data_IF_182767386933
#
_entry.id   IF_182767386933
#
_cell.length_a   1.000
_cell.length_b   1.000
_cell.length_c   1.000
_cell.angle_alpha   90.00
_cell.angle_beta   90.00
_cell.angle_gamma   90.00
#
_symmetry.space_group_name_H-M   'P 1'
#
loop_
_entity.id
_entity.type
_entity.pdbx_description
1 polymer ?
#
# COMPACT_ATOMS: atom_id res chain seq x y z
N UNK A 1 13.02 2.69 -3.23
CA UNK A 1 13.22 1.76 -4.31
C UNK A 1 11.67 1.34 -3.62
N UNK A 2 11.85 0.38 -2.85
CA UNK A 2 10.71 -0.07 -2.07
C UNK A 2 9.15 0.63 -2.75
N UNK A 3 9.30 1.68 -1.92
CA UNK A 3 7.99 2.49 -1.93
C UNK A 3 7.72 2.22 -3.53
N UNK A 4 8.36 2.50 -4.26
CA UNK A 4 8.11 2.85 -5.82
C UNK A 4 7.60 1.48 -6.61
N UNK A 5 7.83 0.65 -5.69
CA UNK A 5 7.63 -1.13 -6.48
C UNK A 5 6.22 -0.69 -5.83
N UNK A 6 6.25 -0.84 -4.55
CA UNK A 6 4.42 -0.92 -4.21
C UNK A 6 3.40 -0.14 -4.41
N UNK A 7 4.10 1.58 -4.94
CA UNK A 7 2.98 2.13 -5.39
C UNK A 7 2.61 1.32 -7.09
N UNK A 8 3.79 1.05 -7.48
CA UNK A 8 3.46 0.37 -8.99
C UNK A 8 2.67 -0.80 -8.93
N UNK A 9 2.44 -1.00 -7.89
CA UNK A 9 1.85 -2.72 -8.06
C UNK A 9 0.47 -2.15 -7.17
N UNK A 10 0.12 -1.03 -6.39
CA UNK A 10 -1.05 -0.30 -6.20
C UNK A 10 -1.90 0.11 -7.70
N UNK A 11 -0.72 1.14 -8.53
CA UNK A 11 -1.72 1.59 -9.52
C UNK A 11 -2.10 0.61 -10.35
N UNK A 12 -1.36 -0.30 -10.10
CA UNK A 12 -2.04 -1.99 -11.50
C UNK A 12 -3.54 -2.14 -11.09
N UNK A 13 -4.10 -1.81 -9.96
CA UNK A 13 -4.99 -2.34 -9.00
C UNK A 13 -6.49 -1.22 -9.26
N UNK A 14 -5.85 0.08 -8.81
CA UNK A 14 -6.99 1.25 -8.62
C UNK A 14 -7.38 1.89 -10.24
N UNK A 15 -8.56 2.46 -10.06
CA UNK A 15 -8.90 2.88 -11.00
C UNK A 15 -8.44 4.47 -10.68
N UNK A 16 -7.90 5.07 -9.99
CA UNK A 16 -7.38 6.46 -9.88
C UNK A 16 -5.96 6.25 -9.27
N UNK A 17 -5.04 5.65 -10.54
CA UNK A 17 -3.59 5.63 -9.91
C UNK A 17 -2.95 7.05 -9.61
N UNK A 18 -3.31 8.32 -10.39
CA UNK A 18 -2.61 9.90 -10.43
C UNK A 18 -3.31 10.16 -8.36
N UNK A 19 -4.04 9.40 -7.46
CA UNK A 19 -4.37 9.35 -6.40
C UNK A 19 -3.28 8.69 -5.63
N UNK A 20 -2.73 7.77 -5.63
CA UNK A 20 -1.70 6.75 -4.67
C UNK A 20 -0.72 7.94 -4.62
N UNK A 21 -0.77 7.41 -3.44
CA UNK A 21 0.58 8.24 -2.92
C UNK A 21 1.32 7.04 -1.86
N UNK A 22 2.79 6.34 -1.47
CA UNK A 22 3.22 5.63 -1.15
C UNK A 22 4.40 6.87 -0.24
N UNK A 23 4.16 6.37 0.79
CA UNK A 23 5.32 7.16 2.04
C UNK A 23 6.11 6.04 3.19
N UNK A 24 6.91 6.08 3.07
CA UNK A 24 7.91 5.30 4.04
C UNK A 24 8.41 5.59 5.07
N UNK A 25 7.83 5.23 6.43
CA UNK A 25 8.45 5.99 7.86
C UNK A 25 9.27 4.43 8.04
N UNK A 26 9.89 5.24 8.55
CA UNK A 26 11.30 4.17 9.48
C UNK A 26 10.80 4.43 11.16
N UNK A 27 10.69 3.38 11.65
CA UNK A 27 9.93 3.33 13.06
C UNK A 27 11.13 2.58 13.68
N UNK A 28 11.50 2.70 14.91
CA UNK A 28 12.27 1.75 16.04
C UNK A 28 12.34 0.17 15.46
N UNK A 29 11.55 -0.34 15.31
CA UNK A 29 11.53 -2.02 15.27
C UNK A 29 10.84 -2.56 13.47
N UNK A 30 10.98 -0.89 12.55
CA UNK A 30 11.07 -1.75 11.35
C UNK A 30 10.44 -0.64 10.82
N UNK A 31 9.97 -1.23 9.45
CA UNK A 31 9.51 -0.19 8.37
C UNK A 31 7.80 -0.29 8.25
N UNK A 32 7.19 0.97 7.76
CA UNK A 32 5.62 1.18 7.47
C UNK A 32 5.59 1.60 6.32
N UNK A 33 5.04 1.14 5.52
CA UNK A 33 4.78 2.03 4.42
C UNK A 33 3.15 1.58 3.87
N UNK A 34 2.96 3.62 4.11
CA UNK A 34 1.43 4.21 4.17
C UNK A 34 1.12 4.52 2.43
N UNK A 35 0.32 3.52 2.22
CA UNK A 35 -0.42 3.68 1.11
C UNK A 35 -1.83 4.90 0.95
N UNK A 36 -1.82 5.36 0.18
CA UNK A 36 -2.77 6.62 0.76
C UNK A 36 -3.81 6.20 -1.04
N UNK A 37 -4.75 5.90 -0.93
CA UNK A 37 -5.55 5.78 -2.17
C UNK A 37 -7.08 7.05 -2.49
N UNK A 38 -7.79 6.63 -3.73
CA UNK A 38 -8.53 7.55 -3.39
C UNK A 38 -9.73 6.57 -2.76
N UNK A 39 -10.86 7.38 -1.78
CA UNK A 39 -11.63 6.03 -0.93
C UNK A 39 -12.45 5.17 -2.03
N UNK A 40 -13.04 5.30 -2.93
CA UNK A 40 -13.07 4.53 -3.72
C UNK A 40 -12.31 3.30 -4.28
N UNK A 41 -11.13 3.41 -4.40
CA UNK A 41 -10.37 2.25 -4.14
C UNK A 41 -9.92 1.23 -2.96
N UNK A 42 -10.08 1.91 -2.14
CA UNK A 42 -9.76 1.81 -0.92
C UNK A 42 -9.37 0.04 -0.76
N UNK A 43 -11.28 -0.31 -0.74
CA UNK A 43 -11.80 -1.46 -0.95
C UNK A 43 -11.40 -2.92 -2.00
N UNK A 44 -10.99 -1.69 -3.11
CA UNK A 44 -10.03 -2.38 -4.26
C UNK A 44 -8.44 -3.43 -3.81
N UNK A 45 -8.12 -2.55 -2.92
CA UNK A 45 -6.49 -2.83 -2.58
C UNK A 45 -6.29 -3.58 -1.65
N UNK A 46 -7.97 -3.78 -0.40
CA UNK A 46 -7.84 -4.21 0.29
C UNK A 46 -8.41 -5.88 -0.13
N UNK A 47 -9.37 -6.11 -0.90
CA UNK A 47 -9.57 -7.37 -1.94
C UNK A 47 -10.51 -7.96 -0.45
N UNK A 48 -11.26 -8.89 -1.42
CA UNK A 48 -12.39 -9.89 -0.82
C UNK A 48 -11.41 -10.42 0.28
N UNK A 49 -11.69 -10.10 1.44
CA UNK A 49 -11.27 -10.97 2.75
C UNK A 49 -9.87 -10.55 3.18
N UNK A 50 -9.77 -9.46 2.22
CA UNK A 50 -7.90 -8.91 2.78
C UNK A 50 -7.03 -9.82 1.79
N UNK A 51 -7.43 -10.51 0.81
CA UNK A 51 -6.75 -11.26 0.10
C UNK A 51 -5.47 -10.74 -0.16
N UNK A 52 -5.96 -9.11 -1.17
CA UNK A 52 -5.08 -8.23 -1.80
C UNK A 52 -4.18 -7.57 -0.83
N UNK A 53 -4.47 -7.23 0.11
CA UNK A 53 -3.61 -6.75 0.76
C UNK A 53 -2.79 -7.21 1.50
N UNK A 54 -3.09 -9.13 1.93
CA UNK A 54 -2.15 -9.91 2.03
C UNK A 54 -0.81 -9.99 1.32
N UNK A 55 -1.69 -10.35 0.15
CA UNK A 55 -0.58 -10.79 -0.81
C UNK A 55 0.52 -9.44 -1.18
N UNK A 56 -0.16 -8.17 -0.82
CA UNK A 56 0.88 -7.41 -1.09
C UNK A 56 1.69 -7.31 0.03
N UNK A 57 1.26 -7.55 0.72
CA UNK A 57 2.08 -7.26 2.08
C UNK A 57 3.25 -8.50 2.27
N UNK A 58 3.02 -10.11 1.58
CA UNK A 58 4.27 -11.34 1.04
C UNK A 58 5.03 -10.79 0.27
N UNK A 59 4.32 -9.96 -1.37
CA UNK A 59 5.38 -9.74 -2.14
C UNK A 59 6.98 -8.42 -1.29
N UNK A 60 6.04 -7.61 -0.60
CA UNK A 60 7.11 -6.36 -0.26
C UNK A 60 7.80 -6.79 1.10
N UNK A 61 7.64 -7.90 1.92
CA UNK A 61 8.04 -8.32 3.04
C UNK A 61 9.44 -9.57 2.48
N UNK A 62 9.28 -10.11 0.72
CA UNK A 62 10.18 -10.72 0.25
C UNK A 62 11.22 -9.95 -0.29
N UNK A 63 10.78 -9.08 -1.18
CA UNK A 63 11.99 -7.79 -1.48
C UNK A 63 12.66 -7.27 -0.19
N UNK A 64 11.79 -7.12 0.65
CA UNK A 64 12.60 -6.17 1.80
C UNK A 64 13.42 -7.27 2.80
N UNK A 65 13.32 -8.52 2.33
CA UNK A 65 14.09 -9.47 3.33
C UNK A 65 13.23 -9.51 5.04
N UNK A 66 12.70 -8.66 5.17
CA UNK A 66 11.70 -8.59 6.61
C UNK A 66 10.83 -8.30 6.40
N UNK A 67 10.06 -8.66 7.66
CA UNK A 67 8.77 -8.08 7.88
C UNK A 67 8.67 -6.45 7.71
N UNK A 68 7.53 -6.21 6.60
CA UNK A 68 7.33 -4.34 6.24
C UNK A 68 5.70 -4.60 6.81
N UNK A 69 5.24 -3.53 7.33
CA UNK A 69 3.83 -2.88 7.28
C UNK A 69 3.35 -1.99 6.83
N UNK A 70 1.97 -2.69 6.27
CA UNK A 70 1.77 -2.06 4.88
C UNK A 70 0.13 -1.61 5.70
N UNK A 71 -0.10 0.14 5.70
CA UNK A 71 -0.69 1.15 6.40
C UNK A 71 -1.70 0.99 4.85
N UNK A 72 -3.24 0.71 4.98
CA UNK A 72 -4.05 1.34 3.28
C UNK A 72 -4.68 2.58 4.09
N UNK A 73 -4.64 3.82 3.54
CA UNK A 73 -5.46 4.58 4.28
C UNK A 73 -6.04 5.15 3.03
N UNK A 74 -6.80 6.17 3.07
CA UNK A 74 -7.77 6.83 2.32
C UNK A 74 -7.16 8.53 2.19
N UNK A 75 -6.92 8.61 0.85
CA UNK A 75 -6.33 9.92 0.18
C UNK A 75 -6.92 11.32 1.56
N UNK A 76 -6.72 11.99 2.17
CA UNK A 76 -7.14 13.00 2.39
C UNK A 76 -7.66 13.98 2.11
N UNK A 77 -8.76 14.81 2.15
CA UNK A 77 -9.47 15.70 1.50
C UNK A 77 -11.06 15.27 1.00
N UNK A 78 -10.52 13.81 0.83
CA UNK A 78 -12.11 13.17 0.66
C UNK A 78 -12.80 13.24 2.01
N UNK A 79 -14.05 13.42 0.99
CA UNK A 79 -15.18 12.79 2.39
C UNK A 79 -16.18 12.34 1.70
#
# INVERSE_FOLDING_TARGET
>A
MLEEALEHLVKGIVEHPDEVVVRDRALRRGRILEVRVHPEDLGKVIGRQGRTAKALRTVIGALEGRSVRIDLVEAPGYR
#
